data_IF_878326185813
#
_entry.id   IF_878326185813
#
_cell.length_a   1.000
_cell.length_b   1.000
_cell.length_c   1.000
_cell.angle_alpha   90.00
_cell.angle_beta   90.00
_cell.angle_gamma   90.00
#
_symmetry.space_group_name_H-M   'P 1'
#
loop_
_entity.id
_entity.type
_entity.pdbx_description
1 polymer ?
#
# COMPACT_ATOMS: atom_id res chain seq x y z
N UNK A 1 33.02 16.74 -71.28
CA UNK A 1 33.47 15.74 -70.27
C UNK A 1 32.69 16.21 -68.79
N UNK A 2 31.54 15.76 -68.69
CA UNK A 2 30.97 15.61 -67.40
C UNK A 2 31.54 14.82 -65.87
N UNK A 3 31.30 15.67 -64.86
CA UNK A 3 32.12 15.26 -63.85
C UNK A 3 30.73 14.43 -63.14
N UNK A 4 30.87 12.73 -62.45
CA UNK A 4 30.09 11.93 -61.68
C UNK A 4 29.97 12.75 -60.62
N UNK A 5 28.53 12.82 -60.50
CA UNK A 5 28.20 13.50 -58.87
C UNK A 5 28.01 12.30 -58.12
N UNK A 6 29.12 12.14 -56.54
CA UNK A 6 29.03 11.25 -55.77
C UNK A 6 28.12 11.45 -54.93
N UNK A 7 26.96 9.84 -54.96
CA UNK A 7 25.88 10.03 -53.87
C UNK A 7 25.96 9.45 -52.42
N UNK A 8 26.47 10.61 -51.42
CA UNK A 8 26.49 10.32 -50.45
C UNK A 8 25.57 9.76 -49.83
N UNK A 9 25.67 8.25 -49.35
CA UNK A 9 24.83 7.42 -48.28
C UNK A 9 25.13 7.97 -47.40
N UNK A 10 23.99 8.42 -46.26
CA UNK A 10 23.65 8.98 -45.15
C UNK A 10 23.08 7.61 -44.74
N UNK A 11 23.69 7.20 -43.78
CA UNK A 11 23.50 5.83 -43.16
C UNK A 11 23.04 6.32 -41.56
N UNK A 12 21.28 5.97 -41.95
CA UNK A 12 20.87 6.38 -40.42
C UNK A 12 20.99 5.47 -39.56
N UNK A 13 21.69 6.22 -38.18
CA UNK A 13 22.14 5.26 -37.31
C UNK A 13 20.60 5.01 -36.49
N UNK A 14 20.26 3.64 -36.83
CA UNK A 14 18.65 3.44 -35.91
C UNK A 14 19.13 3.32 -34.13
N UNK A 15 18.66 4.32 -33.63
CA UNK A 15 18.61 4.89 -32.28
C UNK A 15 17.87 3.61 -31.28
N UNK A 16 18.57 2.11 -31.68
CA UNK A 16 17.86 1.40 -30.68
C UNK A 16 17.41 2.02 -29.10
N UNK A 17 16.35 2.25 -28.82
CA UNK A 17 15.85 2.32 -27.74
C UNK A 17 16.29 0.99 -26.89
N UNK A 18 17.42 1.35 -26.20
CA UNK A 18 17.28 -0.05 -24.92
C UNK A 18 16.28 0.52 -24.15
N UNK A 19 15.45 -1.14 -23.79
CA UNK A 19 14.52 -1.24 -23.00
C UNK A 19 14.88 -1.30 -21.79
N UNK A 20 15.73 -0.52 -21.05
CA UNK A 20 16.04 0.08 -19.49
C UNK A 20 14.49 -1.14 -18.74
N UNK A 21 14.97 -1.93 -18.51
CA UNK A 21 13.86 -2.59 -17.77
C UNK A 21 13.69 -1.88 -16.18
N UNK A 22 12.99 -1.15 -16.06
CA UNK A 22 12.88 -0.11 -15.43
C UNK A 22 12.49 -1.31 -13.75
N UNK A 23 13.64 -1.21 -12.70
CA UNK A 23 13.75 -1.77 -12.04
C UNK A 23 12.75 -1.28 -10.86
N UNK A 24 12.17 -1.83 -10.59
CA UNK A 24 11.15 -1.36 -9.67
C UNK A 24 11.74 -1.73 -8.03
N UNK A 25 10.99 -0.42 -7.14
CA UNK A 25 11.42 -0.82 -5.47
C UNK A 25 10.73 -2.43 -4.96
N UNK A 26 11.60 -3.28 -5.43
CA UNK A 26 11.17 -4.63 -5.08
C UNK A 26 11.23 -4.85 -2.71
N UNK A 27 11.67 -4.43 -2.54
CA UNK A 27 11.74 -4.18 -0.89
C UNK A 27 10.83 -3.56 -0.36
N UNK A 28 10.37 -2.69 -0.68
CA UNK A 28 9.03 -1.84 -0.35
C UNK A 28 7.64 -1.94 -1.47
N UNK A 29 7.78 -2.38 -2.63
CA UNK A 29 6.07 -3.01 -3.08
C UNK A 29 6.15 -4.19 -3.56
N UNK A 30 5.26 -4.88 -3.68
CA UNK A 30 4.71 -6.88 -3.86
C UNK A 30 5.31 -6.67 -5.38
N UNK A 31 4.51 -5.38 -6.34
CA UNK A 31 4.91 -5.72 -8.11
C UNK A 31 5.05 -3.74 -8.49
N UNK A 32 5.04 -3.97 -9.76
CA UNK A 32 5.71 -2.46 -10.06
C UNK A 32 4.15 -1.95 -10.17
N UNK A 33 2.93 -2.61 -10.47
CA UNK A 33 1.66 -1.79 -9.97
C UNK A 33 1.20 -1.20 -8.97
N UNK A 34 1.30 -2.20 -8.11
CA UNK A 34 1.40 -1.18 -6.55
C UNK A 34 2.78 -0.17 -6.05
N UNK A 35 3.43 0.09 -7.08
CA UNK A 35 4.65 0.56 -6.97
C UNK A 35 4.31 2.24 -7.50
N UNK A 36 3.51 1.93 -8.45
CA UNK A 36 2.88 3.11 -9.32
C UNK A 36 1.82 3.80 -8.65
N UNK A 37 0.78 2.45 -8.13
CA UNK A 37 -0.26 3.37 -7.53
C UNK A 37 0.11 3.66 -6.02
N UNK A 38 1.27 3.69 -5.53
CA UNK A 38 1.57 4.14 -4.60
C UNK A 38 2.12 5.77 -4.85
N UNK A 39 2.60 5.94 -6.04
CA UNK A 39 2.83 7.40 -6.21
C UNK A 39 1.63 8.24 -6.79
N UNK A 40 0.99 7.49 -7.57
CA UNK A 40 0.09 8.28 -8.06
C UNK A 40 -1.05 8.72 -7.84
N UNK A 41 -1.47 7.64 -6.47
CA UNK A 41 -2.43 7.69 -5.87
C UNK A 41 -2.21 7.94 -4.25
N UNK A 42 -1.90 7.30 -3.43
CA UNK A 42 -1.84 6.78 -2.05
C UNK A 42 -0.61 7.52 -1.30
N UNK A 43 0.38 8.18 -2.23
CA UNK A 43 1.67 9.19 -1.16
C UNK A 43 0.65 10.69 -1.92
N UNK A 44 -0.49 10.65 -2.79
CA UNK A 44 -1.47 12.36 -2.55
C UNK A 44 -1.81 12.19 -1.25
N UNK A 45 -2.80 11.18 -1.13
CA UNK A 45 -3.30 10.97 -0.01
C UNK A 45 -3.43 11.70 1.45
N UNK A 46 -3.63 12.50 1.79
CA UNK A 46 -3.65 12.65 3.41
C UNK A 46 -3.71 11.70 4.28
N UNK A 47 -3.08 11.45 5.39
CA UNK A 47 -2.97 10.35 6.14
C UNK A 47 -3.29 11.19 7.36
N UNK A 48 -4.95 10.75 7.68
CA UNK A 48 -5.62 11.39 8.66
C UNK A 48 -5.45 10.45 10.48
N UNK A 49 -4.64 10.83 11.58
CA UNK A 49 -4.18 10.23 12.46
C UNK A 49 -5.78 9.97 13.12
N UNK A 50 -6.18 8.42 13.51
CA UNK A 50 -6.71 8.57 14.37
C UNK A 50 -7.27 9.19 15.75
N UNK A 51 -8.49 10.00 16.03
CA UNK A 51 -8.48 10.52 17.32
C UNK A 51 -8.97 9.57 18.47
N UNK A 52 -8.13 9.70 19.82
CA UNK A 52 -8.39 8.86 20.84
C UNK A 52 -10.18 9.28 21.64
N UNK A 53 -10.66 8.18 21.61
CA UNK A 53 -12.13 8.12 22.26
C UNK A 53 -11.94 8.43 23.59
N UNK A 54 -11.56 9.28 24.71
CA UNK A 54 -11.34 9.98 25.63
C UNK A 54 -12.88 10.60 26.39
N UNK A 55 -13.40 9.32 27.45
CA UNK A 55 -14.41 9.77 28.10
C UNK A 55 -13.75 10.35 29.98
N UNK A 56 -14.22 11.04 30.26
CA UNK A 56 -13.66 11.47 31.79
C UNK A 56 -14.50 10.57 32.53
N UNK A 57 -13.40 10.26 33.55
CA UNK A 57 -14.04 9.31 34.92
C UNK A 57 -15.47 9.52 35.12
N UNK A 58 -16.14 10.20 35.05
CA UNK A 58 -17.60 10.80 34.98
C UNK A 58 -19.02 10.70 34.14
N UNK A 59 -17.96 10.36 33.02
CA UNK A 59 -18.94 10.67 31.88
C UNK A 59 -19.22 9.13 31.64
N UNK A 60 -20.37 8.84 31.09
CA UNK A 60 -20.89 7.22 30.21
C UNK A 60 -20.59 6.15 31.30
N UNK A 61 -20.75 5.53 32.66
CA UNK A 61 -19.96 4.89 33.08
C UNK A 61 -20.40 3.52 32.78
N UNK A 62 -21.35 3.14 32.13
CA UNK A 62 -21.56 2.08 31.48
C UNK A 62 -20.99 1.71 30.07
N UNK A 63 -20.82 2.83 28.94
CA UNK A 63 -19.73 3.10 27.99
C UNK A 63 -18.22 2.20 28.51
N UNK A 64 -18.29 3.25 29.51
CA UNK A 64 -16.88 2.76 30.25
C UNK A 64 -16.58 1.01 30.30
N UNK A 65 -17.84 0.59 30.99
CA UNK A 65 -17.62 -0.87 31.51
C UNK A 65 -18.09 -1.80 30.30
N UNK A 66 -18.38 -1.61 29.32
CA UNK A 66 -18.48 -1.74 27.96
C UNK A 66 -17.45 -2.61 27.22
N UNK A 67 -16.79 -0.82 27.25
CA UNK A 67 -15.07 -1.22 26.99
C UNK A 67 -14.30 -2.05 27.36
N UNK A 68 -14.37 -2.15 29.08
CA UNK A 68 -13.59 -3.01 29.18
C UNK A 68 -13.96 -4.36 29.30
N UNK A 69 -15.21 -4.89 29.15
CA UNK A 69 -15.91 -5.72 29.34
C UNK A 69 -15.56 -6.88 28.05
N UNK A 70 -15.27 -5.56 26.76
CA UNK A 70 -14.75 -6.26 25.92
C UNK A 70 -13.65 -5.89 25.20
N UNK A 71 -12.58 -5.54 26.36
CA UNK A 71 -11.16 -5.46 26.30
C UNK A 71 -10.92 -4.78 24.80
N UNK A 72 -11.65 -3.64 24.40
CA UNK A 72 -11.48 -2.21 23.70
C UNK A 72 -10.46 -1.32 24.25
N UNK A 73 -10.12 -1.36 25.16
CA UNK A 73 -8.88 -0.25 25.47
C UNK A 73 -8.60 0.15 24.51
N UNK A 74 -7.37 -0.97 23.78
CA UNK A 74 -6.09 -0.42 22.59
C UNK A 74 -6.99 0.36 21.72
N UNK A 75 -8.14 -0.16 21.62
CA UNK A 75 -9.01 0.27 20.26
C UNK A 75 -9.11 2.11 20.23
N UNK A 76 -9.92 2.40 21.09
CA UNK A 76 -9.98 3.44 22.49
C UNK A 76 -8.98 4.37 22.62
N UNK A 77 -7.97 3.94 22.24
CA UNK A 77 -6.69 4.39 22.77
C UNK A 77 -5.65 4.21 21.41
N UNK A 78 -5.48 4.78 20.53
CA UNK A 78 -4.63 4.24 19.33
C UNK A 78 -3.28 4.86 19.45
N UNK A 79 -2.60 4.30 19.06
CA UNK A 79 -1.12 4.56 18.46
C UNK A 79 -1.11 6.19 18.15
N UNK A 80 -0.07 6.84 18.70
CA UNK A 80 -0.26 8.55 18.41
C UNK A 80 0.57 8.65 17.60
N UNK A 81 2.09 7.75 17.68
CA UNK A 81 3.10 8.11 16.80
C UNK A 81 3.07 6.83 15.59
N UNK A 82 2.49 7.17 14.31
CA UNK A 82 2.82 6.15 13.66
C UNK A 82 3.62 6.61 12.33
N UNK A 83 4.30 5.97 11.82
CA UNK A 83 5.19 6.33 10.42
C UNK A 83 4.15 6.60 8.90
N UNK A 84 4.06 7.58 8.68
CA UNK A 84 3.27 7.47 7.81
C UNK A 84 3.63 6.78 6.17
N UNK A 85 4.79 6.42 6.46
CA UNK A 85 5.29 6.32 4.57
C UNK A 85 5.05 4.63 4.91
N UNK A 86 4.87 4.47 6.03
CA UNK A 86 5.05 2.92 6.81
C UNK A 86 3.37 2.57 6.34
N UNK A 87 2.49 3.79 6.85
CA UNK A 87 1.02 3.37 6.38
C UNK A 87 0.51 3.32 5.22
N UNK A 88 1.15 4.15 4.00
CA UNK A 88 0.97 4.39 2.76
C UNK A 88 1.05 3.09 2.04
N UNK A 89 2.75 2.23 2.25
CA UNK A 89 3.06 1.14 1.68
C UNK A 89 2.09 -0.18 2.25
N UNK A 90 1.90 -0.14 3.38
CA UNK A 90 0.95 -1.35 3.57
C UNK A 90 -0.62 -1.23 2.75
N UNK A 91 -1.28 0.71 2.80
CA UNK A 91 -2.17 0.64 1.83
C UNK A 91 -1.99 0.74 0.18
N UNK A 92 -0.95 0.77 -0.53
CA UNK A 92 -0.44 0.78 -1.69
C UNK A 92 -0.29 -0.69 -2.01
N UNK A 93 0.39 -1.84 -0.72
CA UNK A 93 0.48 -3.16 -1.19
C UNK A 93 -0.87 -4.26 -1.27
N UNK A 94 -1.54 -3.51 -0.11
CA UNK A 94 -2.72 -3.98 0.33
C UNK A 94 -3.90 -3.70 -1.16
N UNK A 95 -3.70 -2.62 -1.88
CA UNK A 95 -4.59 -2.92 -3.07
C UNK A 95 -4.87 -3.67 -4.34
N UNK A 96 -6.32 -4.43 -4.25
CA UNK A 96 -6.10 -5.13 -4.91
C UNK A 96 -6.32 -4.88 -6.38
N UNK A 97 -5.35 -5.36 -7.13
CA UNK A 97 -5.66 -5.05 -8.84
C UNK A 97 -6.57 -6.15 -9.33
N UNK A 98 -7.50 -5.32 -9.48
CA UNK A 98 -9.10 -6.05 -10.33
C UNK A 98 -8.40 -6.29 -12.05
N UNK A 99 -8.00 -7.46 -12.19
CA UNK A 99 -7.61 -8.00 -13.18
C UNK A 99 -9.21 -7.97 -13.69
N UNK A 100 -9.48 -7.82 -14.88
CA UNK A 100 -11.36 -7.63 -15.19
C UNK A 100 -12.18 -8.95 -14.98
N UNK A 101 -11.33 -10.45 -14.35
CA UNK A 101 -12.01 -11.59 -14.70
C UNK A 101 -12.47 -11.99 -13.64
N UNK A 102 -11.87 -11.08 -12.45
CA UNK A 102 -12.68 -11.97 -11.12
C UNK A 102 -13.77 -12.01 -10.67
N UNK A 103 -14.67 -13.12 -10.66
CA UNK A 103 -15.97 -13.29 -9.96
C UNK A 103 -15.46 -13.18 -8.46
N UNK A 104 -16.37 -12.33 -7.87
CA UNK A 104 -16.21 -12.17 -6.33
C UNK A 104 -16.23 -13.54 -5.70
N UNK A 105 -15.12 -13.90 -5.48
CA UNK A 105 -14.97 -14.77 -4.60
C UNK A 105 -13.23 -14.27 -3.65
N UNK A 106 -13.67 -13.92 -2.23
CA UNK A 106 -12.66 -13.29 -1.24
C UNK A 106 -11.90 -14.46 -1.11
N UNK A 107 -10.35 -14.78 -1.99
CA UNK A 107 -9.20 -15.80 -1.79
C UNK A 107 -8.62 -15.01 -0.50
N UNK A 108 -8.42 -15.84 0.20
CA UNK A 108 -7.46 -15.45 1.34
C UNK A 108 -6.29 -15.30 1.25
N UNK A 109 -5.52 -14.51 -0.07
CA UNK A 109 -4.89 -13.98 -0.41
C UNK A 109 -4.90 -12.62 -0.45
N UNK A 110 -5.87 -12.20 -0.17
CA UNK A 110 -6.61 -10.49 -0.15
C UNK A 110 -6.21 -9.77 1.16
N UNK A 111 -5.81 -10.88 2.29
CA UNK A 111 -5.15 -10.32 3.08
C UNK A 111 -3.99 -10.17 3.46
N UNK A 112 -3.24 -10.59 2.80
CA UNK A 112 -1.96 -9.81 2.63
C UNK A 112 -1.37 -8.55 2.07
N UNK A 113 -0.62 -7.75 2.59
CA UNK A 113 0.02 -6.61 2.29
C UNK A 113 1.84 -6.93 2.51
N UNK A 114 2.63 -6.18 1.84
CA UNK A 114 4.02 -6.00 2.73
C UNK A 114 4.19 -4.57 2.94
N UNK A 115 5.25 -4.49 3.85
CA UNK A 115 5.38 -3.15 4.38
C UNK A 115 7.23 -3.55 4.86
N UNK A 116 8.22 -2.59 4.33
CA UNK A 116 9.77 -2.73 4.64
C UNK A 116 10.06 -3.99 3.93
N UNK A 117 9.67 -4.69 3.19
CA UNK A 117 10.13 -6.18 2.62
C UNK A 117 9.72 -7.09 3.91
N UNK A 118 8.39 -7.00 4.25
CA UNK A 118 8.29 -7.90 5.56
C UNK A 118 6.21 -7.80 5.50
N UNK A 119 6.09 -9.58 4.54
CA UNK A 119 4.72 -9.59 4.62
C UNK A 119 3.81 -9.73 5.86
N UNK A 120 2.53 -9.29 5.88
CA UNK A 120 1.75 -9.51 7.16
C UNK A 120 0.39 -9.39 6.33
N UNK A 121 -0.35 -10.47 7.57
CA UNK A 121 -1.07 -10.92 7.53
C UNK A 121 -2.17 -9.98 7.86
N UNK A 122 -3.72 -9.80 7.47
CA UNK A 122 -4.37 -8.51 8.36
C UNK A 122 -5.74 -8.87 7.98
N UNK A 123 -6.03 -10.37 7.72
CA UNK A 123 -6.97 -11.06 8.08
C UNK A 123 -7.93 -10.71 9.43
N UNK A 124 -9.41 -10.48 9.20
CA UNK A 124 -9.94 -10.95 10.39
C UNK A 124 -9.48 -11.61 12.04
N UNK A 125 -8.96 -12.30 11.89
CA UNK A 125 -8.27 -13.47 12.55
C UNK A 125 -7.04 -12.79 13.31
N UNK A 126 -6.10 -12.27 12.06
CA UNK A 126 -4.79 -11.73 12.53
C UNK A 126 -4.84 -10.71 13.72
N UNK A 127 -6.01 -9.66 12.77
CA UNK A 127 -6.40 -8.38 13.49
C UNK A 127 -6.82 -8.80 15.20
N UNK A 128 -7.80 -9.79 14.77
CA UNK A 128 -7.95 -10.24 16.31
C UNK A 128 -7.04 -10.39 17.16
N UNK A 129 -6.30 -11.13 17.01
CA UNK A 129 -5.51 -11.57 17.63
C UNK A 129 -4.63 -10.49 17.98
N UNK A 130 -3.58 -9.71 17.08
CA UNK A 130 -2.93 -8.69 17.58
C UNK A 130 -3.93 -7.43 18.09
N UNK A 131 -4.54 -7.06 18.29
CA UNK A 131 -5.82 -6.45 18.92
C UNK A 131 -6.27 -7.19 20.58
N UNK A 132 -6.06 -8.49 20.90
CA UNK A 132 -6.48 -8.84 21.71
C UNK A 132 -7.46 -8.67 21.86
N UNK A 133 -8.23 -8.90 21.35
CA UNK A 133 -10.17 -9.13 20.94
C UNK A 133 -10.60 -10.37 20.92
N UNK A 134 -11.82 -10.96 21.60
CA UNK A 134 -12.40 -11.94 22.13
C UNK A 134 -13.01 -12.52 21.23
#
# INVERSE_FOLDING_TARGET
>A
MAPKAGVSSRKRKGKTKASTSESWEMERFISRVHQDHFYEVVALKKVIPEVPFKLKKSEYPEIRHEIRRRGWEVLTNPIQQVRILMVQEFYANAWITRNHDQSVNPDPKNYLTMVRGKYLDFSPESVRVAFNLP
#
